data_IF_021520233974
#
_entry.id   IF_021520233974
#
_cell.length_a   1.000
_cell.length_b   1.000
_cell.length_c   1.000
_cell.angle_alpha   90.00
_cell.angle_beta   90.00
_cell.angle_gamma   90.00
#
_symmetry.space_group_name_H-M   'P 1'
#
loop_
_entity.id
_entity.type
_entity.pdbx_description
1 polymer ?
#
# COMPACT_ATOMS: atom_id res chain seq x y z
N UNK A 1 4.82 0.95 22.81
CA UNK A 1 4.05 -0.49 21.88
C UNK A 1 4.97 -1.16 21.10
N UNK A 2 5.41 -2.63 21.66
CA UNK A 2 6.02 -3.09 20.81
C UNK A 2 6.08 -3.09 19.28
N UNK A 3 7.36 -2.96 18.70
CA UNK A 3 7.60 -3.24 17.52
C UNK A 3 7.18 -4.02 16.47
N UNK A 4 5.98 -4.63 16.70
CA UNK A 4 5.29 -6.07 16.07
C UNK A 4 5.43 -6.03 14.47
N UNK A 5 6.91 -6.46 14.08
CA UNK A 5 6.79 -6.39 12.43
C UNK A 5 6.05 -8.23 12.34
N UNK A 6 4.99 -7.99 11.32
CA UNK A 6 4.28 -9.35 10.61
C UNK A 6 5.40 -10.52 10.60
N UNK A 7 5.88 -11.54 10.68
CA UNK A 7 6.51 -12.65 10.23
C UNK A 7 6.69 -13.34 9.14
N UNK A 8 7.56 -11.87 8.33
CA UNK A 8 7.65 -11.68 6.97
C UNK A 8 9.09 -12.64 6.08
N UNK A 9 9.76 -13.06 6.98
CA UNK A 9 10.44 -14.56 6.65
C UNK A 9 9.68 -16.07 6.44
N UNK A 10 8.45 -15.61 6.31
CA UNK A 10 7.90 -17.11 5.82
C UNK A 10 6.77 -16.20 4.90
N UNK A 11 6.71 -15.13 3.79
CA UNK A 11 6.60 -14.98 2.86
C UNK A 11 7.27 -15.91 1.36
N UNK A 12 6.48 -16.43 0.77
CA UNK A 12 7.09 -17.31 0.04
C UNK A 12 6.72 -17.55 -1.58
N UNK A 13 6.51 -16.40 -1.70
CA UNK A 13 5.44 -15.62 -3.01
C UNK A 13 5.67 -14.47 -3.32
N UNK A 14 6.28 -13.94 -4.98
CA UNK A 14 6.59 -12.80 -5.42
C UNK A 14 5.25 -11.63 -4.60
N UNK A 15 6.31 -10.19 -4.15
CA UNK A 15 5.10 -9.54 -3.62
C UNK A 15 5.59 -8.37 -3.82
N UNK A 16 4.43 -7.47 -4.13
CA UNK A 16 4.52 -6.26 -4.64
C UNK A 16 4.05 -5.29 -3.67
N UNK A 17 4.49 -3.91 -3.68
CA UNK A 17 4.15 -3.47 -2.31
C UNK A 17 4.10 -1.71 -2.93
N UNK A 18 3.11 -1.02 -2.58
CA UNK A 18 2.79 0.13 -3.01
C UNK A 18 2.81 1.02 -1.67
N UNK A 19 3.84 2.27 -1.99
CA UNK A 19 4.54 3.37 -1.18
C UNK A 19 3.41 4.53 -1.23
N UNK A 20 2.83 4.79 -0.28
CA UNK A 20 2.20 6.17 -0.13
C UNK A 20 3.34 7.01 -0.01
N UNK A 21 3.45 8.19 -0.37
CA UNK A 21 4.54 8.88 0.03
C UNK A 21 4.05 10.33 0.68
N UNK A 22 3.00 10.04 1.04
CA UNK A 22 2.07 11.79 1.86
C UNK A 22 1.22 10.71 2.41
N UNK A 23 1.23 9.87 3.10
CA UNK A 23 0.67 9.14 4.27
C UNK A 23 0.83 9.59 5.79
N UNK A 24 -0.46 10.74 6.14
CA UNK A 24 -0.56 11.54 7.39
C UNK A 24 -1.34 10.43 7.91
N UNK A 25 -1.92 9.39 7.84
CA UNK A 25 -2.68 8.90 8.82
C UNK A 25 -1.81 7.88 9.57
N UNK A 26 -0.84 7.15 9.11
CA UNK A 26 -0.15 6.33 9.81
C UNK A 26 1.47 5.97 9.09
N UNK A 27 2.53 5.75 9.55
CA UNK A 27 3.91 5.81 8.63
C UNK A 27 3.74 4.73 8.38
N UNK A 28 2.86 4.44 7.12
CA UNK A 28 2.62 3.07 6.12
C UNK A 28 3.87 2.57 5.11
N UNK A 29 4.77 3.78 4.71
CA UNK A 29 5.46 3.92 3.91
C UNK A 29 7.01 3.30 5.02
N UNK A 30 6.91 4.02 6.35
CA UNK A 30 8.71 3.54 7.14
C UNK A 30 7.95 2.10 6.96
N UNK A 31 7.32 1.57 7.73
CA UNK A 31 6.37 0.30 8.64
C UNK A 31 7.10 -0.73 7.10
N UNK A 32 6.69 -0.20 5.80
CA UNK A 32 6.83 -0.80 4.73
C UNK A 32 8.04 -1.25 4.04
N UNK A 33 9.08 -0.24 4.40
CA UNK A 33 10.31 -0.56 4.73
C UNK A 33 10.89 -1.40 5.04
N UNK A 34 10.91 -1.34 6.44
CA UNK A 34 11.13 -2.04 7.59
C UNK A 34 10.48 -3.33 7.24
N UNK A 35 9.32 -3.98 6.98
CA UNK A 35 9.05 -5.38 6.28
C UNK A 35 10.09 -5.77 5.16
N UNK A 36 10.47 -4.78 4.06
CA UNK A 36 11.06 -5.15 3.06
C UNK A 36 12.34 -5.35 4.06
N UNK A 37 13.06 -4.47 4.19
CA UNK A 37 14.26 -4.60 5.12
C UNK A 37 14.43 -6.30 5.90
N UNK A 38 13.39 -6.40 6.71
CA UNK A 38 13.63 -7.52 7.24
C UNK A 38 13.21 -9.20 6.19
N UNK A 39 12.27 -8.69 4.84
CA UNK A 39 12.21 -9.78 4.28
C UNK A 39 13.89 -9.77 3.10
N UNK A 40 14.66 -8.78 2.90
CA UNK A 40 15.95 -8.83 2.62
C UNK A 40 16.80 -9.77 3.70
N UNK A 41 16.47 -9.18 4.95
CA UNK A 41 18.08 -10.13 5.86
C UNK A 41 17.48 -11.34 5.79
N UNK A 42 16.06 -12.06 5.86
CA UNK A 42 16.08 -13.26 5.59
C UNK A 42 16.24 -13.96 3.96
N UNK A 43 16.38 -13.34 3.00
CA UNK A 43 17.29 -13.92 2.09
C UNK A 43 16.33 -13.86 0.75
N UNK A 44 14.93 -13.10 0.83
CA UNK A 44 13.65 -12.73 0.06
C UNK A 44 13.79 -11.81 -0.67
N UNK A 45 14.68 -10.89 -0.89
CA UNK A 45 14.84 -9.74 -1.60
C UNK A 45 14.62 -10.26 -3.71
N UNK A 46 15.05 -10.86 -3.75
CA UNK A 46 14.17 -12.00 -5.26
C UNK A 46 12.28 -11.61 -5.17
N UNK A 47 11.67 -11.72 -4.01
CA UNK A 47 10.24 -12.06 -4.15
C UNK A 47 9.85 -10.55 -4.13
N UNK A 48 10.95 -9.35 -3.55
CA UNK A 48 10.40 -7.85 -3.47
C UNK A 48 10.08 -6.81 -4.71
N UNK A 49 8.97 -6.84 -4.63
CA UNK A 49 8.86 -5.46 -5.47
C UNK A 49 8.52 -4.25 -5.12
N UNK A 50 8.78 -2.65 -5.68
CA UNK A 50 8.18 -1.48 -4.72
C UNK A 50 7.96 -0.75 -5.72
N UNK A 51 6.59 -0.17 -5.62
CA UNK A 51 6.21 0.88 -6.56
C UNK A 51 5.36 2.38 -5.78
N UNK A 52 6.23 3.40 -5.25
CA UNK A 52 6.19 4.57 -5.23
C UNK A 52 5.42 5.43 -5.51
N UNK A 53 4.08 6.00 -4.86
CA UNK A 53 3.24 6.85 -5.31
C UNK A 53 3.20 8.18 -4.86
N UNK A 54 3.71 8.99 -5.71
CA UNK A 54 4.23 10.64 -5.44
C UNK A 54 3.13 11.10 -4.91
N UNK A 55 2.77 11.65 -3.82
CA UNK A 55 1.62 12.74 -3.64
C UNK A 55 0.40 11.67 -3.22
N UNK A 56 0.71 10.68 -3.11
CA UNK A 56 -0.60 9.61 -2.51
C UNK A 56 -0.51 9.82 -1.10
N UNK A 57 -2.10 9.77 -0.13
CA UNK A 57 -1.71 9.73 1.01
C UNK A 57 -2.63 8.44 1.09
N UNK A 58 -3.11 8.13 2.52
CA UNK A 58 -3.46 6.93 3.14
C UNK A 58 -4.59 5.86 2.02
N UNK A 59 -5.70 6.61 2.21
CA UNK A 59 -6.88 6.38 0.77
C UNK A 59 -6.47 5.72 -0.05
N UNK A 60 -5.56 4.73 -1.24
CA UNK A 60 -5.78 4.24 -2.39
C UNK A 60 -6.87 3.97 -2.83
N UNK A 61 -7.14 4.15 -4.16
CA UNK A 61 -8.41 3.91 -4.16
C UNK A 61 -8.08 3.44 -5.79
N UNK A 62 -9.12 3.40 -6.93
CA UNK A 62 -9.39 3.21 -8.20
C UNK A 62 -9.06 4.02 -9.00
N UNK A 63 -8.01 4.18 -10.50
CA UNK A 63 -8.29 5.85 -10.91
C UNK A 63 -9.47 6.20 -11.17
N UNK A 64 -9.72 7.60 -11.19
CA UNK A 64 -10.74 8.43 -11.20
C UNK A 64 -11.65 8.61 -10.28
N UNK A 65 -11.20 7.50 -9.45
CA UNK A 65 -11.77 7.96 -8.37
C UNK A 65 -11.62 9.35 -7.56
N UNK A 66 -12.54 10.26 -6.94
CA UNK A 66 -12.04 11.34 -5.94
C UNK A 66 -11.22 11.05 -4.61
N UNK A 67 -10.39 11.91 -4.72
CA UNK A 67 -9.29 11.76 -3.35
C UNK A 67 -10.44 12.07 -2.35
N UNK A 68 -9.98 11.49 -1.21
CA UNK A 68 -10.50 12.08 0.42
C UNK A 68 -9.00 12.25 1.71
N UNK A 69 -8.67 13.59 1.18
CA UNK A 69 -7.57 13.56 2.37
C UNK A 69 -7.93 13.86 3.74
N UNK A 70 -9.02 14.08 3.67
CA UNK A 70 -9.81 14.33 5.47
C UNK A 70 -10.75 13.83 5.59
N UNK A 71 -11.18 13.23 6.44
CA UNK A 71 -12.50 12.68 7.17
C UNK A 71 -13.03 12.41 8.25
N UNK A 72 -14.55 12.92 8.71
CA UNK A 72 -14.60 12.57 10.42
C UNK A 72 -14.70 10.84 10.06
N UNK A 73 -13.94 10.28 11.32
CA UNK A 73 -14.21 8.92 11.57
C UNK A 73 -14.28 7.98 12.75
N UNK A 74 -15.61 7.01 13.00
CA UNK A 74 -15.95 6.85 14.63
C UNK A 74 -15.29 5.00 14.25
N UNK A 75 -14.33 5.12 15.38
CA UNK A 75 -13.89 3.76 16.05
C UNK A 75 -15.09 3.38 17.03
N UNK A 76 -15.08 1.94 17.06
CA UNK A 76 -16.16 1.13 18.27
C UNK A 76 -16.01 1.82 19.41
N UNK A 77 -14.62 1.95 19.82
CA UNK A 77 -14.40 2.19 21.10
C UNK A 77 -14.23 3.74 21.41
N UNK A 78 -14.34 4.65 20.28
CA UNK A 78 -14.83 5.86 21.12
C UNK A 78 -15.73 6.37 20.89
N UNK A 79 -16.42 7.36 22.29
CA UNK A 79 -17.54 7.89 21.80
C UNK A 79 -18.02 8.64 21.05
N UNK A 80 -16.88 9.85 20.27
CA UNK A 80 -16.89 10.37 19.54
C UNK A 80 -16.51 10.44 18.23
N UNK A 81 -16.96 11.08 17.01
CA UNK A 81 -15.85 10.58 15.32
C UNK A 81 -14.83 12.09 15.92
N UNK A 82 -13.77 11.72 15.39
CA UNK A 82 -13.18 12.38 15.55
C UNK A 82 -12.37 12.66 13.95
N UNK A 83 -11.72 13.65 13.72
CA UNK A 83 -10.96 14.15 12.29
C UNK A 83 -9.64 13.76 12.16
N UNK A 84 -9.94 13.02 10.51
CA UNK A 84 -8.89 12.26 10.42
C UNK A 84 -8.13 13.59 9.23
N UNK A 85 -6.86 13.35 9.11
CA UNK A 85 -5.72 13.20 7.93
C UNK A 85 -5.17 12.26 7.00
N UNK A 86 -5.82 11.82 6.33
CA UNK A 86 -5.29 10.75 5.21
C UNK A 86 -3.82 11.22 4.89
N UNK A 87 -3.95 12.44 4.34
CA UNK A 87 -3.33 13.07 3.09
C UNK A 87 -3.29 12.76 1.59
N UNK A 88 -2.45 13.45 0.91
CA UNK A 88 -2.37 13.22 -0.73
C UNK A 88 -2.67 14.69 -1.42
N UNK A 89 -1.84 15.05 -2.42
CA UNK A 89 -2.21 15.67 -3.24
C UNK A 89 -3.27 15.42 -4.35
N UNK A 90 -4.34 15.98 -4.44
CA UNK A 90 -5.26 15.83 -5.84
C UNK A 90 -4.64 15.34 -7.23
N UNK A 91 -3.73 16.27 -7.73
CA UNK A 91 -3.33 16.38 -8.65
C UNK A 91 -2.33 15.18 -9.07
N UNK A 92 -1.57 15.22 -8.38
CA UNK A 92 -0.22 14.20 -7.79
C UNK A 92 -0.77 12.62 -7.37
N UNK A 93 -1.91 12.69 -6.48
CA UNK A 93 -2.56 11.16 -6.49
C UNK A 93 -3.38 10.07 -7.80
N UNK A 94 -4.25 11.73 -8.48
CA UNK A 94 -4.75 11.15 -9.49
C UNK A 94 -3.46 10.66 -10.61
N UNK A 95 -2.52 10.96 -10.93
CA UNK A 95 -1.45 10.48 -11.87
C UNK A 95 -0.98 9.29 -11.01
N UNK A 96 -0.48 9.27 -10.36
CA UNK A 96 0.62 8.17 -9.49
C UNK A 96 -0.61 6.82 -8.84
N UNK A 97 -1.73 6.93 -8.89
CA UNK A 97 -3.08 6.00 -8.63
C UNK A 97 -3.11 5.59 -10.46
N UNK A 98 -2.98 6.28 -11.74
CA UNK A 98 -3.39 5.60 -12.70
C UNK A 98 -1.86 4.90 -13.24
N UNK A 99 -1.07 4.76 -12.55
CA UNK A 99 0.20 4.38 -12.84
C UNK A 99 0.44 3.09 -11.75
N UNK A 100 -0.08 3.31 -10.80
CA UNK A 100 0.05 1.85 -9.98
C UNK A 100 -0.97 0.95 -10.05
N UNK A 101 -1.65 1.73 -10.74
CA UNK A 101 -3.52 0.62 -11.05
C UNK A 101 -3.18 -0.01 -12.57
N UNK A 102 -1.67 0.05 -13.41
CA UNK A 102 -1.54 -0.18 -14.52
C UNK A 102 -0.10 -1.08 -13.88
N UNK A 103 0.44 -0.98 -13.11
CA UNK A 103 1.59 -2.01 -12.63
C UNK A 103 1.08 -2.71 -11.53
N UNK A 104 0.03 -2.59 -10.93
CA UNK A 104 -0.86 -3.27 -10.26
C UNK A 104 -1.12 -5.21 -11.11
N UNK A 105 -2.46 -4.32 -12.25
CA UNK A 105 -2.74 -4.93 -13.19
C UNK A 105 -1.75 -6.00 -14.41
N UNK A 106 -0.26 -5.56 -14.30
CA UNK A 106 0.59 -5.78 -15.05
C UNK A 106 1.31 -7.03 -13.87
N UNK A 107 1.78 -6.54 -13.47
CA UNK A 107 2.24 -7.27 -12.39
C UNK A 107 1.67 -8.69 -11.68
N UNK A 108 -0.23 -8.50 -11.89
CA UNK A 108 -0.62 -9.76 -11.81
C UNK A 108 -0.92 -10.22 -12.85
N UNK A 109 -0.50 -10.47 -14.05
CA UNK A 109 -0.71 -10.76 -15.50
C UNK A 109 0.73 -11.60 -15.63
N UNK A 110 1.33 -11.11 -15.07
CA UNK A 110 3.26 -11.80 -14.90
C UNK A 110 3.40 -12.90 -13.95
N UNK A 111 2.55 -12.82 -12.83
CA UNK A 111 2.55 -14.04 -11.63
C UNK A 111 1.67 -15.16 -12.06
N UNK A 112 0.08 -14.34 -11.97
CA UNK A 112 -0.87 -15.34 -12.38
C UNK A 112 -1.13 -15.93 -13.40
N UNK A 113 -1.35 -17.20 -13.85
CA UNK A 113 -1.64 -17.89 -15.26
C UNK A 113 -2.69 -17.78 -15.17
N UNK A 114 -3.64 -17.27 -16.42
CA UNK A 114 -5.13 -17.28 -16.74
C UNK A 114 -5.76 -18.62 -16.91
N UNK A 115 -4.93 -19.80 -17.42
CA UNK A 115 -5.62 -20.76 -17.72
C UNK A 115 -5.93 -21.46 -16.75
N UNK A 116 -5.22 -21.55 -15.30
CA UNK A 116 -5.88 -22.15 -14.41
C UNK A 116 -6.91 -21.72 -13.34
N UNK A 117 -7.08 -20.69 -13.46
CA UNK A 117 -7.94 -20.21 -12.33
C UNK A 117 -9.67 -20.60 -13.18
N UNK A 118 -10.24 -21.57 -14.32
CA UNK A 118 -11.14 -21.78 -14.36
C UNK A 118 -11.02 -23.29 -14.76
N UNK A 119 -10.45 -24.08 -14.00
CA UNK A 119 -10.66 -25.92 -13.71
C UNK A 119 -11.46 -26.38 -12.47
#
# INVERSE_FOLDING_TARGET
MEDYLPPVENISVPTLFLLAEDDQYQPSKERTLETISAMEEAGKDHLVETFSLEGSGHLLDAPYMPICTQSSIKFPTVRYPYFTTWGGTPHLYAHSVDKAWKKVLDYYKHHLNPKETYR
#
